data_IF_643133792502
#
_entry.id   IF_643133792502
#
_cell.length_a   1.000
_cell.length_b   1.000
_cell.length_c   1.000
_cell.angle_alpha   90.00
_cell.angle_beta   90.00
_cell.angle_gamma   90.00
#
_symmetry.space_group_name_H-M   'P 1'
#
loop_
_entity.id
_entity.type
_entity.pdbx_description
1 polymer ?
#
# COMPACT_ATOMS: atom_id res chain seq x y z
N UNK A 1 -2.76 -10.00 30.62
CA UNK A 1 -1.95 -8.73 30.05
C UNK A 1 -1.70 -7.69 31.02
N UNK A 2 -2.20 -7.63 32.43
CA UNK A 2 -1.62 -6.92 32.98
C UNK A 2 -0.26 -7.17 33.51
N UNK A 3 -0.35 -8.64 33.92
CA UNK A 3 0.88 -9.39 34.62
C UNK A 3 2.26 -9.39 33.34
N UNK A 4 1.65 -9.44 32.02
CA UNK A 4 2.67 -9.33 31.21
C UNK A 4 3.22 -7.62 31.12
N UNK A 5 2.46 -7.32 31.48
CA UNK A 5 3.06 -5.68 31.47
C UNK A 5 3.27 -5.11 32.46
N UNK A 6 3.42 -5.58 33.83
CA UNK A 6 4.03 -5.47 34.98
C UNK A 6 5.22 -6.48 34.77
N UNK A 7 5.64 -7.47 34.44
CA UNK A 7 6.65 -8.13 34.13
C UNK A 7 7.55 -7.64 33.05
N UNK A 8 7.17 -6.39 32.19
CA UNK A 8 8.00 -5.48 31.28
C UNK A 8 7.93 -3.87 32.03
N UNK A 9 7.94 -4.21 33.24
CA UNK A 9 8.18 -2.91 34.33
C UNK A 9 6.85 -1.70 34.46
N UNK A 10 5.56 -2.10 33.65
CA UNK A 10 4.42 -1.34 34.08
C UNK A 10 3.70 -1.74 35.01
N UNK A 11 4.03 -1.13 36.53
CA UNK A 11 3.41 -1.34 37.27
C UNK A 11 1.84 -0.88 38.30
N UNK A 12 1.68 0.21 37.43
CA UNK A 12 0.22 0.98 37.36
C UNK A 12 -0.50 0.76 36.42
N UNK A 13 -0.61 -0.79 35.59
CA UNK A 13 -1.11 -1.26 34.80
C UNK A 13 -3.06 -1.31 35.11
N UNK A 14 -2.80 -1.75 36.20
CA UNK A 14 -4.59 -2.37 36.99
C UNK A 14 -5.22 -1.75 37.10
N UNK A 15 -5.17 -0.37 37.09
CA UNK A 15 -6.21 0.97 36.72
C UNK A 15 -6.58 1.39 35.46
N UNK A 16 -5.27 0.63 34.51
CA UNK A 16 -5.61 0.82 33.37
C UNK A 16 -7.07 0.08 32.50
N UNK A 17 -7.77 0.36 32.15
CA UNK A 17 -8.53 -0.52 31.27
C UNK A 17 -8.13 -1.53 30.33
N UNK A 18 -8.41 -2.98 30.23
CA UNK A 18 -7.70 -3.91 29.38
C UNK A 18 -7.58 -3.42 27.80
N UNK A 19 -9.10 -2.79 27.21
CA UNK A 19 -8.90 -2.15 26.39
C UNK A 19 -9.74 -1.42 25.89
N UNK A 20 -10.10 -0.55 24.83
CA UNK A 20 -10.52 0.18 24.38
C UNK A 20 -11.97 -0.23 23.83
N UNK A 21 -13.32 0.58 23.99
CA UNK A 21 -14.40 0.45 23.61
C UNK A 21 -14.15 -0.28 21.37
N UNK A 22 -14.44 -1.05 21.32
CA UNK A 22 -14.16 -2.06 19.78
C UNK A 22 -12.87 -1.41 19.29
N UNK A 23 -11.90 -2.14 20.17
CA UNK A 23 -10.57 -1.77 19.67
C UNK A 23 -10.09 -0.19 19.09
N UNK A 24 -10.63 0.57 19.22
CA UNK A 24 -10.67 2.08 18.85
C UNK A 24 -9.90 3.04 20.01
N UNK A 25 -8.68 2.95 19.84
CA UNK A 25 -7.77 3.57 20.57
C UNK A 25 -7.74 4.83 20.15
N UNK A 26 -7.62 5.95 20.74
CA UNK A 26 -7.16 7.49 20.80
C UNK A 26 -5.46 7.35 19.77
N UNK A 27 -5.33 8.11 18.82
CA UNK A 27 -4.13 7.77 18.27
C UNK A 27 -2.84 8.50 18.67
N UNK A 28 -3.09 9.96 19.73
CA UNK A 28 -2.32 10.25 20.28
C UNK A 28 -2.17 9.92 21.63
N UNK A 29 -2.94 9.10 22.23
CA UNK A 29 -2.92 8.62 23.69
C UNK A 29 -2.21 7.13 23.77
N UNK A 30 -0.77 6.94 23.55
CA UNK A 30 -0.02 5.35 23.93
C UNK A 30 -0.67 4.84 24.66
N UNK A 31 -1.00 5.31 26.26
CA UNK A 31 -1.54 4.38 27.57
C UNK A 31 -2.57 3.94 27.52
N UNK A 32 -3.92 4.57 26.50
CA UNK A 32 -5.14 4.74 26.95
C UNK A 32 -5.98 2.98 27.59
N UNK A 33 -5.71 2.08 26.92
CA UNK A 33 -5.58 0.64 27.70
C UNK A 33 -4.61 -0.46 27.54
N UNK A 34 -4.31 -1.22 28.06
CA UNK A 34 -3.29 -2.27 28.10
C UNK A 34 -2.85 -2.59 27.01
N UNK A 35 -3.99 -2.90 25.61
CA UNK A 35 -3.90 -3.52 24.82
C UNK A 35 -3.36 -2.49 23.92
N UNK A 36 -3.46 -1.35 23.94
CA UNK A 36 -2.33 -0.41 23.16
C UNK A 36 -0.85 -0.38 23.62
N UNK A 37 -0.47 -0.67 24.87
CA UNK A 37 0.76 -0.57 25.36
C UNK A 37 1.86 -1.50 25.58
N UNK A 38 0.49 -2.54 25.04
CA UNK A 38 0.81 -4.13 24.76
C UNK A 38 1.58 -4.54 23.36
N UNK A 39 0.74 -3.59 22.57
CA UNK A 39 0.96 -3.59 20.95
C UNK A 39 2.19 -3.01 20.62
N UNK A 40 2.30 -1.47 21.29
CA UNK A 40 3.44 -0.61 21.14
C UNK A 40 4.69 -0.85 21.61
N UNK A 41 4.85 -2.69 22.28
CA UNK A 41 6.04 -2.96 23.05
C UNK A 41 7.01 -3.52 22.00
N UNK A 42 8.08 -3.14 22.22
CA UNK A 42 9.35 -3.72 21.10
C UNK A 42 9.38 -4.87 20.88
N UNK A 43 9.04 -5.99 21.25
CA UNK A 43 8.96 -7.49 21.38
C UNK A 43 7.68 -7.61 20.46
N UNK A 44 6.56 -6.67 20.23
CA UNK A 44 5.71 -6.50 19.26
C UNK A 44 5.65 -5.77 18.38
N UNK A 45 5.84 -5.03 18.05
CA UNK A 45 5.92 -4.00 16.93
C UNK A 45 7.32 -4.71 16.05
N UNK A 46 8.77 -4.90 16.74
CA UNK A 46 9.48 -5.24 16.12
C UNK A 46 10.16 -7.20 15.54
N UNK A 47 8.70 -7.66 15.91
CA UNK A 47 8.60 -9.04 15.38
C UNK A 47 8.49 -9.04 13.82
N UNK A 48 8.68 -9.65 13.31
CA UNK A 48 8.79 -10.60 11.75
C UNK A 48 7.61 -10.84 11.43
N UNK A 49 6.50 -10.68 10.53
CA UNK A 49 5.73 -11.57 10.43
C UNK A 49 6.00 -12.94 9.87
N UNK A 50 5.33 -14.10 10.11
CA UNK A 50 5.37 -15.38 9.60
C UNK A 50 5.70 -15.31 8.10
N UNK A 51 4.69 -14.59 7.11
CA UNK A 51 5.21 -14.22 6.04
C UNK A 51 6.66 -13.91 5.25
N UNK A 52 7.27 -12.93 6.16
CA UNK A 52 8.45 -12.60 6.05
C UNK A 52 9.66 -13.42 6.66
N UNK A 53 9.11 -13.87 7.69
CA UNK A 53 10.31 -15.42 8.14
C UNK A 53 10.33 -16.30 6.83
N UNK A 54 8.97 -17.03 6.43
CA UNK A 54 8.79 -17.75 5.38
C UNK A 54 9.81 -17.19 4.27
N UNK A 55 9.49 -16.32 3.54
CA UNK A 55 9.93 -15.46 2.32
C UNK A 55 11.41 -15.61 2.44
N UNK A 56 11.71 -15.00 3.95
CA UNK A 56 13.46 -14.67 4.10
C UNK A 56 14.19 -15.91 4.11
N UNK A 57 13.71 -17.26 4.42
CA UNK A 57 14.15 -18.30 4.55
C UNK A 57 14.37 -19.37 2.81
N UNK A 58 13.69 -18.26 1.93
CA UNK A 58 13.63 -18.32 0.72
C UNK A 58 14.72 -17.86 -0.52
N UNK A 59 15.42 -16.84 0.24
CA UNK A 59 15.63 -15.89 -0.13
C UNK A 59 14.86 -14.64 -0.61
N UNK A 60 13.93 -14.47 -0.15
CA UNK A 60 12.42 -13.92 -0.93
C UNK A 60 12.34 -12.41 -0.03
N UNK A 61 12.98 -10.86 -0.42
CA UNK A 61 12.08 -10.04 0.20
C UNK A 61 10.58 -9.77 0.31
N UNK A 62 10.31 -9.64 1.37
CA UNK A 62 8.57 -9.09 1.18
C UNK A 62 8.46 -7.60 1.32
N UNK A 63 7.62 -7.23 0.36
CA UNK A 63 7.58 -5.54 0.30
C UNK A 63 6.13 -5.25 0.82
N UNK A 64 5.43 -4.61 1.84
CA UNK A 64 4.76 -4.66 2.21
C UNK A 64 4.39 -2.84 1.55
N UNK A 65 2.68 -2.77 1.00
CA UNK A 65 2.57 -1.60 0.51
C UNK A 65 1.45 -0.97 0.94
N UNK A 66 1.63 0.12 0.79
CA UNK A 66 0.54 1.09 2.25
C UNK A 66 -0.60 1.02 1.56
N UNK A 67 -2.04 0.57 2.87
CA UNK A 67 -2.94 0.54 2.35
C UNK A 67 -4.10 1.84 1.55
N UNK A 68 -4.71 1.26 0.67
CA UNK A 68 -5.30 1.87 0.20
C UNK A 68 -4.96 2.86 -0.81
N UNK A 69 -3.07 2.02 -1.47
CA UNK A 69 -2.65 3.32 -2.66
C UNK A 69 -2.38 2.17 -3.86
N UNK A 70 -3.37 1.94 -4.99
CA UNK A 70 -3.28 1.04 -5.40
C UNK A 70 -2.67 1.67 -6.69
N UNK A 71 -2.00 2.84 -6.89
CA UNK A 71 -1.48 3.25 -7.66
C UNK A 71 0.19 2.76 -7.46
N UNK A 72 0.44 2.50 -6.46
CA UNK A 72 1.51 2.01 -5.93
C UNK A 72 2.06 0.42 -6.23
N UNK A 73 0.87 -0.10 -6.34
CA UNK A 73 1.09 -1.14 -6.67
C UNK A 73 0.80 -1.90 -8.63
N UNK A 74 1.56 -1.72 -8.97
CA UNK A 74 1.70 -2.12 -10.54
C UNK A 74 0.98 -2.89 -10.93
N UNK A 75 0.69 -4.39 -10.54
CA UNK A 75 0.31 -5.43 -10.74
C UNK A 75 -1.52 -5.32 -11.16
N UNK A 76 -1.86 -4.06 -10.42
CA UNK A 76 -3.41 -3.99 -10.72
C UNK A 76 -3.41 -3.22 -11.83
N UNK A 77 -2.87 -2.50 -12.49
CA UNK A 77 -2.68 -2.35 -14.07
C UNK A 77 -2.50 -3.49 -15.34
N UNK A 78 -1.65 -4.20 -14.63
CA UNK A 78 -1.69 -5.40 -15.28
C UNK A 78 -3.32 -6.63 -15.47
N UNK A 79 -3.86 -6.29 -14.22
CA UNK A 79 -5.14 -6.62 -14.10
C UNK A 79 -6.34 -5.92 -14.83
N UNK A 80 -6.15 -4.78 -15.07
CA UNK A 80 -6.67 -3.46 -15.46
C UNK A 80 -6.73 -4.20 -17.39
N UNK A 81 -5.59 -4.70 -17.75
CA UNK A 81 -5.21 -4.91 -19.00
C UNK A 81 -5.95 -6.12 -19.06
N UNK A 82 -5.29 -7.09 -18.64
CA UNK A 82 -5.82 -8.81 -18.57
C UNK A 82 -7.49 -8.48 -18.09
N UNK A 83 -8.35 -7.89 -17.94
CA UNK A 83 -9.41 -7.84 -17.36
C UNK A 83 -10.50 -6.94 -18.84
N UNK A 84 -9.66 -5.91 -19.37
CA UNK A 84 -10.41 -5.31 -20.75
C UNK A 84 -10.01 -6.64 -21.99
N UNK A 85 -8.94 -7.36 -22.07
CA UNK A 85 -8.80 -8.15 -23.11
C UNK A 85 -9.76 -9.39 -22.51
N UNK A 86 -10.05 -10.02 -21.60
CA UNK A 86 -11.16 -10.93 -20.78
C UNK A 86 -12.56 -10.61 -21.71
N UNK A 87 -12.56 -9.11 -21.28
CA UNK A 87 -14.25 -8.50 -22.22
C UNK A 87 -14.35 -8.71 -23.53
N UNK A 88 -12.88 -9.14 -24.25
CA UNK A 88 -12.72 -9.28 -25.98
C UNK A 88 -13.57 -10.79 -26.52
N UNK A 89 -13.08 -11.63 -25.57
CA UNK A 89 -13.52 -13.07 -25.23
C UNK A 89 -15.19 -13.58 -25.59
N UNK A 90 -15.08 -14.74 -26.37
CA UNK A 90 -16.76 -15.14 -25.86
C UNK A 90 -17.35 -15.18 -24.78
N UNK A 91 -18.53 -15.04 -24.81
CA UNK A 91 -19.48 -15.28 -23.26
C UNK A 91 -19.08 -16.69 -23.23
N UNK A 92 -19.05 -17.11 -21.88
CA UNK A 92 -19.06 -19.52 -21.44
C UNK A 92 -19.71 -18.77 -20.37
N UNK A 93 -20.45 -20.06 -20.06
CA UNK A 93 -20.57 -20.38 -18.47
C UNK A 93 -19.97 -21.55 -18.11
N UNK A 94 -18.95 -22.46 -18.99
CA UNK A 94 -18.21 -23.05 -18.08
C UNK A 94 -17.13 -23.03 -17.63
N UNK A 95 -16.52 -23.40 -16.61
CA UNK A 95 -15.56 -23.42 -16.10
C UNK A 95 -14.26 -23.41 -16.92
N UNK A 96 -14.30 -24.45 -17.70
CA UNK A 96 -13.24 -24.60 -18.37
C UNK A 96 -12.92 -23.33 -19.61
N UNK A 97 -13.99 -23.33 -19.96
CA UNK A 97 -13.57 -22.00 -21.19
C UNK A 97 -13.27 -20.85 -20.10
N UNK A 98 -13.68 -20.10 -18.88
CA UNK A 98 -13.87 -19.09 -18.42
C UNK A 98 -12.32 -19.20 -17.71
N UNK A 99 -11.38 -20.40 -17.20
CA UNK A 99 -10.05 -20.44 -16.75
C UNK A 99 -9.40 -20.19 -18.72
N UNK A 100 -9.38 -21.04 -19.09
CA UNK A 100 -8.68 -21.17 -20.54
C UNK A 100 -8.38 -19.13 -20.51
N UNK A 101 -9.58 -18.72 -20.60
CA UNK A 101 -10.26 -17.26 -21.13
C UNK A 101 -9.10 -16.51 -20.16
N UNK A 102 -9.18 -16.46 -19.07
CA UNK A 102 -8.45 -15.55 -17.98
C UNK A 102 -6.93 -15.99 -17.85
N UNK A 103 -6.31 -17.08 -18.27
CA UNK A 103 -5.05 -17.93 -18.89
C UNK A 103 -4.49 -16.67 -19.77
N UNK A 104 -4.95 -17.06 -20.95
CA UNK A 104 -4.97 -15.96 -22.33
C UNK A 104 -5.03 -14.83 -22.10
N UNK A 105 -5.71 -14.31 -21.28
CA UNK A 105 -5.91 -12.26 -20.90
C UNK A 105 -4.88 -12.25 -20.37
N UNK A 106 -4.39 -13.44 -19.12
CA UNK A 106 -2.77 -13.02 -18.58
C UNK A 106 -1.71 -12.73 -19.09
N UNK A 107 -1.24 -13.47 -20.19
CA UNK A 107 -0.69 -14.06 -21.28
C UNK A 107 -0.56 -12.73 -22.29
N UNK A 108 -1.62 -12.40 -22.18
CA UNK A 108 -1.66 -11.22 -23.59
C UNK A 108 -1.15 -9.87 -22.80
N UNK A 109 -0.73 -9.97 -21.67
CA UNK A 109 -0.16 -8.68 -21.53
C UNK A 109 1.58 -8.00 -21.94
N UNK A 110 1.98 -7.28 -22.85
CA UNK A 110 3.16 -7.35 -23.15
C UNK A 110 4.31 -7.06 -21.60
N UNK A 111 5.23 -7.35 -22.19
CA UNK A 111 6.01 -7.14 -21.01
C UNK A 111 6.50 -5.52 -21.05
N UNK A 112 6.62 -4.93 -22.13
CA UNK A 112 6.87 -3.43 -22.01
C UNK A 112 5.78 -2.19 -21.93
N UNK A 113 4.30 -3.21 -21.68
CA UNK A 113 3.12 -2.24 -21.15
C UNK A 113 3.96 -2.67 -19.00
N UNK A 114 4.19 -3.71 -19.13
CA UNK A 114 4.60 -4.04 -17.86
C UNK A 114 5.48 -2.94 -16.98
N UNK A 115 6.21 -2.98 -17.70
CA UNK A 115 7.43 -1.94 -17.76
C UNK A 115 6.97 -0.29 -17.46
N UNK A 116 6.09 -0.22 -18.75
CA UNK A 116 5.70 1.02 -17.87
C UNK A 116 4.62 1.38 -17.19
N UNK A 117 4.02 0.48 -16.31
CA UNK A 117 2.77 0.71 -15.56
C UNK A 117 3.74 0.11 -14.24
N UNK A 118 4.87 -0.38 -14.01
CA UNK A 118 6.14 -0.38 -12.97
C UNK A 118 6.81 1.04 -13.06
N UNK A 119 7.03 1.59 -13.74
CA UNK A 119 7.59 3.25 -14.26
C UNK A 119 6.48 3.92 -14.01
N UNK A 120 4.98 3.73 -14.05
CA UNK A 120 3.92 4.77 -13.39
C UNK A 120 3.98 4.37 -12.08
N UNK A 121 3.69 3.45 -11.06
CA UNK A 121 4.23 3.49 -9.87
C UNK A 121 5.24 4.08 -9.06
N UNK A 122 6.41 4.27 -9.98
CA UNK A 122 7.50 4.76 -9.18
C UNK A 122 7.71 6.05 -9.09
N UNK A 123 6.83 6.79 -10.51
CA UNK A 123 6.18 8.50 -10.03
C UNK A 123 5.27 8.73 -8.94
N UNK A 124 4.60 7.62 -9.28
CA UNK A 124 3.42 8.09 -7.96
C UNK A 124 4.49 8.14 -6.60
N UNK A 125 5.19 7.45 -6.14
CA UNK A 125 6.03 6.63 -5.10
C UNK A 125 7.08 8.25 -4.77
N UNK A 126 7.91 8.79 -5.96
CA UNK A 126 8.53 9.62 -5.93
C UNK A 126 7.74 10.78 -5.72
N UNK A 127 5.86 11.09 -6.42
CA UNK A 127 5.23 12.09 -5.69
C UNK A 127 5.12 12.07 -4.50
N UNK A 128 4.69 11.24 -3.94
CA UNK A 128 4.24 11.07 -2.44
C UNK A 128 5.74 11.51 -1.48
N UNK A 129 6.83 10.83 -2.03
CA UNK A 129 8.05 11.69 -1.41
C UNK A 129 8.22 13.11 -1.19
N UNK A 130 7.41 13.57 -2.56
CA UNK A 130 8.17 15.24 -2.67
C UNK A 130 6.70 15.78 -1.86
N UNK A 131 6.02 14.69 -0.78
CA UNK A 131 4.52 15.53 -0.22
C UNK A 131 3.47 15.63 -1.23
N UNK A 132 3.41 15.24 -2.38
CA UNK A 132 2.13 15.63 -2.99
C UNK A 132 1.20 14.61 -2.47
N UNK A 133 -0.49 15.21 -2.51
CA UNK A 133 -1.31 14.45 -2.26
C UNK A 133 -1.31 13.49 -3.27
N UNK A 134 -2.81 12.68 -3.44
CA UNK A 134 -3.54 11.93 -4.57
C UNK A 134 -4.05 12.25 -6.02
N UNK A 135 -4.27 13.73 -5.53
CA UNK A 135 -4.87 14.22 -6.67
C UNK A 135 -3.66 15.02 -7.51
N UNK A 136 -2.76 15.24 -6.95
CA UNK A 136 -1.65 16.18 -7.30
C UNK A 136 -0.63 15.46 -8.13
N UNK A 137 -0.50 14.09 -7.57
CA UNK A 137 0.05 12.97 -7.78
C UNK A 137 -0.35 12.23 -9.10
N UNK A 138 -1.76 11.94 -9.54
CA UNK A 138 -2.46 11.88 -10.48
C UNK A 138 -2.31 12.72 -11.71
N UNK A 139 -1.77 14.05 -11.37
CA UNK A 139 -1.58 15.27 -12.19
C UNK A 139 -0.56 15.17 -12.80
N UNK A 140 0.60 15.30 -12.13
CA UNK A 140 2.10 14.82 -12.11
C UNK A 140 2.37 13.32 -13.13
N UNK A 141 1.64 12.83 -13.00
CA UNK A 141 1.85 11.15 -13.45
C UNK A 141 0.83 11.07 -14.74
N UNK A 142 0.31 12.30 -15.26
CA UNK A 142 -0.10 12.49 -16.47
C UNK A 142 0.61 13.32 -17.05
N UNK A 143 1.21 14.44 -16.95
CA UNK A 143 1.86 15.98 -17.32
C UNK A 143 3.30 14.47 -17.57
N UNK A 144 3.80 14.32 -16.70
CA UNK A 144 5.56 13.42 -16.83
C UNK A 144 5.18 12.13 -17.16
N UNK A 145 5.13 11.68 -18.60
CA UNK A 145 5.08 10.41 -18.93
C UNK A 145 6.69 9.72 -19.03
N UNK A 146 7.59 10.13 -19.09
CA UNK A 146 8.93 9.91 -20.02
C UNK A 146 9.71 9.30 -18.22
N UNK A 147 9.03 10.01 -17.39
CA UNK A 147 10.63 10.31 -16.04
C UNK A 147 10.35 9.54 -15.33
N UNK A 148 11.50 8.18 -14.09
CA UNK A 148 10.59 7.61 -13.20
C UNK A 148 10.77 8.84 -12.27
N UNK A 149 11.49 9.93 -11.79
CA UNK A 149 10.99 10.86 -10.82
C UNK A 149 10.94 12.02 -11.55
N UNK A 150 10.09 12.49 -10.83
CA UNK A 150 9.44 14.54 -10.89
C UNK A 150 10.16 15.05 -11.14
N UNK A 151 10.77 16.14 -11.89
CA UNK A 151 11.44 17.33 -11.72
C UNK A 151 10.48 18.45 -10.70
N UNK A 152 12.04 19.21 -9.99
CA UNK A 152 11.70 19.68 -9.15
C UNK A 152 10.60 21.17 -9.46
N UNK A 153 10.12 21.43 -11.35
CA UNK A 153 9.74 22.24 -12.03
C UNK A 153 7.61 21.56 -11.44
N UNK A 154 7.83 20.32 -11.39
CA UNK A 154 6.13 20.20 -10.88
C UNK A 154 5.57 21.25 -9.95
N UNK A 155 6.21 21.53 -8.92
CA UNK A 155 5.34 22.52 -7.74
C UNK A 155 5.17 23.79 -9.04
N UNK A 156 5.87 24.03 -9.86
CA UNK A 156 5.30 25.33 -10.43
C UNK A 156 3.89 24.81 -11.10
N UNK A 157 4.25 23.79 -12.19
CA UNK A 157 3.17 22.81 -12.55
C UNK A 157 2.17 23.00 -11.80
N UNK A 158 1.49 22.90 -10.72
CA UNK A 158 0.99 22.35 -9.49
C UNK A 158 0.23 23.68 -9.41
N UNK A 159 0.74 24.83 -9.40
CA UNK A 159 0.50 25.86 -8.76
C UNK A 159 -0.30 26.41 -10.34
N UNK A 160 0.25 26.90 -11.51
CA UNK A 160 -0.18 26.67 -13.13
C UNK A 160 -1.47 26.55 -12.87
N UNK A 161 -2.01 25.22 -12.29
CA UNK A 161 -2.79 24.29 -12.35
C UNK A 161 -3.98 24.67 -11.35
N UNK A 162 -3.83 25.57 -10.50
CA UNK A 162 -4.40 25.93 -9.09
C UNK A 162 -4.90 24.46 -8.74
N UNK A 163 -4.07 24.03 -8.11
CA UNK A 163 -3.54 22.65 -7.47
C UNK A 163 -2.74 22.91 -6.41
N UNK A 164 -2.63 23.98 -5.38
CA UNK A 164 -1.83 24.45 -4.29
C UNK A 164 -1.61 23.02 -3.49
N UNK A 165 -0.40 22.95 -2.98
CA UNK A 165 0.46 21.94 -2.08
C UNK A 165 -0.78 22.09 -0.58
N UNK A 166 -1.35 20.94 -0.36
CA UNK A 166 -2.05 20.75 0.81
C UNK A 166 -1.49 21.25 2.21
N UNK A 167 -2.12 22.96 2.67
CA UNK A 167 -1.18 23.45 3.88
C UNK A 167 -1.16 22.50 4.91
N UNK A 168 -0.16 21.57 5.42
CA UNK A 168 0.07 21.05 7.01
C UNK A 168 -0.45 21.53 7.32
#
# INVERSE_FOLDING_TARGET
MVIILEERGFKDMDKVRAECKGFKCPKDTPRCCCCRVLFNQPDFVNVQSRLEDFCNSRGVQVVFLPKFHCELNFIEQCWGYAKRKYREYPPSSSEASLEKNVILALDSVPLETMRRFATRSLRFMDAYRKGLNGKQAAFAARKYRGHRTLPLSVFDDLERADMPAASS
#
